data_IF_535297357593
#
_entry.id   IF_535297357593
#
_cell.length_a   1.000
_cell.length_b   1.000
_cell.length_c   1.000
_cell.angle_alpha   90.00
_cell.angle_beta   90.00
_cell.angle_gamma   90.00
#
_symmetry.space_group_name_H-M   'P 1'
#
loop_
_entity.id
_entity.type
_entity.pdbx_description
1 polymer ?
#
# COMPACT_ATOMS: atom_id res chain seq x y z
N UNK A 1 -26.89 6.92 1.13
CA UNK A 1 -25.39 7.63 2.19
C UNK A 1 -24.45 7.43 2.52
N UNK A 2 -23.29 7.53 2.22
CA UNK A 2 -21.88 7.31 2.93
C UNK A 2 -21.95 7.01 4.36
N UNK A 3 -20.83 6.17 4.67
CA UNK A 3 -20.87 5.51 5.96
C UNK A 3 -19.95 5.65 6.66
N UNK A 4 -19.42 6.72 7.56
CA UNK A 4 -18.15 6.70 8.00
C UNK A 4 -17.74 5.86 9.47
N UNK A 5 -18.40 5.01 9.36
CA UNK A 5 -17.69 3.57 10.42
C UNK A 5 -17.15 2.48 9.43
N UNK A 6 -17.23 3.10 8.05
CA UNK A 6 -17.00 2.31 6.77
C UNK A 6 -16.14 2.62 5.86
N UNK A 7 -15.38 2.89 6.79
CA UNK A 7 -13.83 4.16 5.42
C UNK A 7 -12.78 3.44 5.31
N UNK A 8 -12.26 3.64 4.24
CA UNK A 8 -11.48 2.97 3.29
C UNK A 8 -10.43 3.65 2.39
N UNK A 9 -9.41 3.73 2.32
CA UNK A 9 -8.39 3.87 1.57
C UNK A 9 -7.79 3.41 0.96
N UNK A 10 -7.63 3.59 -0.56
CA UNK A 10 -6.67 2.99 -1.59
C UNK A 10 -5.66 4.03 -2.46
N UNK A 11 -4.67 3.97 -3.07
CA UNK A 11 -3.92 4.81 -3.62
C UNK A 11 -2.85 4.19 -4.68
N UNK A 12 -2.31 5.16 -5.29
CA UNK A 12 -1.37 4.49 -6.71
C UNK A 12 0.06 5.46 -6.51
N UNK A 13 0.69 4.74 -6.62
CA UNK A 13 2.19 5.81 -6.93
C UNK A 13 2.33 6.21 -5.79
N UNK A 14 2.58 7.51 -6.05
CA UNK A 14 2.63 8.92 -5.02
C UNK A 14 1.39 8.62 -3.63
N UNK A 15 -0.06 8.56 -4.25
CA UNK A 15 -0.60 7.98 -3.41
C UNK A 15 -0.78 7.08 -2.62
N UNK A 16 -0.13 5.86 -3.20
CA UNK A 16 0.29 4.56 -2.33
C UNK A 16 0.96 4.95 -1.01
N UNK A 17 2.09 6.02 -1.35
CA UNK A 17 2.77 6.68 -0.21
C UNK A 17 1.80 7.14 1.06
N UNK A 18 0.83 7.84 -0.01
CA UNK A 18 0.04 8.31 1.61
C UNK A 18 -0.60 7.15 2.30
N UNK A 19 -1.32 6.61 1.20
CA UNK A 19 -1.91 5.76 1.88
C UNK A 19 -1.89 4.99 2.94
N UNK A 20 -0.27 4.54 2.82
CA UNK A 20 0.99 4.01 4.48
C UNK A 20 0.39 5.21 5.65
N UNK A 21 1.24 6.46 5.58
CA UNK A 21 0.93 7.48 6.07
C UNK A 21 -0.86 7.81 6.80
N UNK A 22 -1.81 7.87 5.90
CA UNK A 22 -2.80 7.91 6.74
C UNK A 22 -3.43 6.87 7.31
N UNK A 23 -3.42 5.38 6.98
CA UNK A 23 -3.41 4.21 7.61
C UNK A 23 -2.57 4.46 9.20
N UNK A 24 -1.50 5.07 9.29
CA UNK A 24 -1.09 5.48 10.42
C UNK A 24 -1.75 6.96 11.24
N UNK A 25 -2.42 7.62 10.45
CA UNK A 25 -2.88 8.65 10.82
C UNK A 25 -4.10 9.30 11.47
N UNK A 26 -5.21 8.03 10.39
CA UNK A 26 -6.56 8.14 11.08
C UNK A 26 -6.97 6.91 11.75
N UNK A 27 -7.35 6.98 13.04
CA UNK A 27 -7.85 5.69 13.93
C UNK A 27 -9.23 5.68 13.21
N UNK A 28 -10.01 6.01 12.52
CA UNK A 28 -11.67 5.53 12.14
C UNK A 28 -10.92 4.54 11.07
N UNK A 29 -10.04 4.65 10.21
CA UNK A 29 -9.48 3.99 9.10
C UNK A 29 -10.09 2.22 9.28
N UNK A 30 -10.74 1.76 8.28
CA UNK A 30 -11.16 -0.04 8.33
C UNK A 30 -9.77 -0.22 7.54
N UNK A 31 -9.61 -0.09 6.75
CA UNK A 31 -8.79 -0.44 6.07
C UNK A 31 -8.10 0.34 4.91
N UNK A 32 -6.47 -0.11 4.61
CA UNK A 32 -5.56 0.58 3.17
C UNK A 32 -4.93 -0.29 2.40
N UNK A 33 -5.31 0.06 1.18
CA UNK A 33 -4.90 -0.54 0.29
C UNK A 33 -3.67 0.37 -0.81
N UNK A 34 -2.31 0.08 -0.38
CA UNK A 34 -1.47 0.91 -1.02
C UNK A 34 -0.61 -0.09 -2.37
N UNK A 35 -0.67 0.68 -3.57
CA UNK A 35 -0.19 0.17 -4.88
C UNK A 35 1.26 1.21 -5.35
N UNK A 36 1.93 0.32 -5.15
CA UNK A 36 3.44 0.97 -5.51
C UNK A 36 3.98 2.24 -5.01
N UNK A 37 3.58 2.04 -3.80
CA UNK A 37 4.06 3.46 -2.77
C UNK A 37 5.55 3.52 -2.53
N UNK A 38 6.02 4.46 -2.68
CA UNK A 38 7.81 4.36 -2.43
C UNK A 38 8.08 4.27 -0.17
N UNK A 39 8.35 2.67 -0.01
CA UNK A 39 8.93 2.78 1.46
C UNK A 39 9.58 3.65 1.80
N UNK A 40 10.41 3.48 1.77
CA UNK A 40 12.07 4.57 1.68
C UNK A 40 12.48 5.27 0.75
N UNK A 41 12.66 6.74 1.50
CA UNK A 41 13.35 7.43 0.60
C UNK A 41 14.24 8.37 1.55
N UNK A 42 15.00 9.19 1.29
CA UNK A 42 15.64 10.53 2.31
C UNK A 42 14.74 11.43 2.31
N UNK A 43 14.69 11.67 3.81
CA UNK A 43 13.47 12.45 4.74
C UNK A 43 14.05 13.81 3.99
N UNK A 44 12.80 14.80 3.48
CA UNK A 44 13.18 16.32 3.76
C UNK A 44 12.13 16.81 4.10
N UNK A 45 12.04 18.36 4.58
CA UNK A 45 11.00 19.30 5.16
C UNK A 45 9.63 18.96 4.57
N UNK A 46 9.44 18.80 3.49
CA UNK A 46 8.27 18.46 2.62
C UNK A 46 7.92 16.74 2.93
N UNK A 47 8.61 15.77 3.37
CA UNK A 47 8.65 14.72 3.44
C UNK A 47 9.57 13.95 4.35
N UNK A 48 9.20 14.58 5.42
CA UNK A 48 9.93 14.01 6.90
C UNK A 48 9.62 12.97 7.49
N UNK A 49 8.81 11.82 7.03
CA UNK A 49 8.11 10.23 7.06
C UNK A 49 8.28 9.74 5.87
N UNK A 50 8.77 8.73 6.02
CA UNK A 50 8.39 7.42 5.05
C UNK A 50 7.23 5.96 5.30
N UNK A 51 6.58 5.24 5.14
CA UNK A 51 5.90 4.30 5.42
C UNK A 51 7.11 3.72 6.10
N UNK A 52 7.97 3.19 6.27
CA UNK A 52 9.47 2.60 7.16
C UNK A 52 9.40 3.16 8.51
N UNK A 53 9.32 4.41 8.37
CA UNK A 53 9.11 5.54 10.06
C UNK A 53 7.70 5.11 10.90
N UNK A 54 6.57 4.44 9.97
CA UNK A 54 5.18 4.72 10.61
C UNK A 54 4.85 3.10 11.13
N UNK A 55 5.07 2.08 10.45
CA UNK A 55 5.46 1.07 10.16
C UNK A 55 4.18 0.66 11.75
N UNK A 56 5.16 0.76 13.17
CA UNK A 56 4.46 0.94 14.37
C UNK A 56 3.58 1.85 15.23
N UNK A 57 3.46 2.80 13.91
CA UNK A 57 2.02 3.81 14.24
C UNK A 57 0.82 3.59 13.48
N UNK A 58 0.85 2.34 12.95
CA UNK A 58 -0.60 1.63 12.07
C UNK A 58 -1.71 1.71 12.89
N UNK A 59 -2.41 2.51 12.59
CA UNK A 59 -3.82 1.97 13.48
C UNK A 59 -4.94 0.98 12.42
N UNK A 60 -4.65 0.87 10.77
CA UNK A 60 -5.63 0.09 9.95
C UNK A 60 -4.77 -1.19 9.39
N UNK A 61 -5.39 -2.32 9.39
CA UNK A 61 -4.36 -3.12 8.31
C UNK A 61 -4.54 -2.73 7.03
N UNK A 62 -3.26 -2.92 6.42
CA UNK A 62 -3.02 -2.22 5.34
C UNK A 62 -2.31 -3.61 4.33
N UNK A 63 -3.08 -3.26 2.98
CA UNK A 63 -2.32 -4.46 2.00
C UNK A 63 -1.58 -3.37 0.78
N UNK A 64 -0.58 -4.02 0.58
CA UNK A 64 0.76 -3.43 -0.19
C UNK A 64 0.82 -4.29 -1.84
N UNK A 65 0.83 -3.45 -2.41
CA UNK A 65 0.54 -4.30 -3.98
C UNK A 65 2.13 -3.81 -5.15
N UNK A 66 2.85 -4.79 -4.98
CA UNK A 66 4.60 -3.87 -5.56
C UNK A 66 4.92 -4.76 -6.55
N UNK A 67 4.78 -4.15 -7.47
CA UNK A 67 6.01 -5.05 -9.02
C UNK A 67 7.61 -5.08 -8.29
N UNK A 68 7.93 -6.47 -8.80
CA UNK A 68 9.07 -6.75 -8.16
C UNK A 68 10.17 -6.20 -9.62
N UNK A 69 9.81 -5.83 -10.74
CA UNK A 69 10.77 -5.16 -11.56
C UNK A 69 10.47 -3.73 -11.74
N UNK A 70 9.88 -2.97 -10.88
CA UNK A 70 10.07 -1.61 -10.21
C UNK A 70 11.35 -0.94 -10.13
N UNK A 71 12.00 -0.28 -10.73
CA UNK A 71 13.01 0.48 -10.52
C UNK A 71 13.07 1.27 -9.46
N UNK A 72 11.78 2.18 -9.08
CA UNK A 72 11.78 3.06 -7.93
C UNK A 72 11.61 2.73 -6.37
N UNK A 73 11.75 1.20 -6.39
CA UNK A 73 10.84 0.35 -5.04
C UNK A 73 11.69 -0.47 -5.07
N UNK A 74 13.22 -0.49 -4.49
CA UNK A 74 13.45 -2.07 -4.64
C UNK A 74 13.08 -2.95 -3.60
N UNK A 75 12.49 -4.34 -4.02
CA UNK A 75 12.64 -5.46 -3.52
C UNK A 75 12.67 -5.52 -1.84
N UNK A 76 13.73 -5.33 -1.74
CA UNK A 76 14.54 -5.36 -0.02
C UNK A 76 13.61 -4.63 0.86
N UNK A 77 13.50 -3.04 0.11
CA UNK A 77 12.61 -1.92 1.24
C UNK A 77 11.35 -2.35 1.24
N UNK A 78 10.65 -3.17 0.47
CA UNK A 78 9.34 -3.79 0.58
C UNK A 78 9.16 -4.70 1.67
N UNK A 79 10.42 -5.82 1.60
CA UNK A 79 10.28 -6.61 2.74
C UNK A 79 10.77 -6.25 3.79
N UNK A 80 11.69 -5.40 4.28
CA UNK A 80 11.68 -4.47 5.04
C UNK A 80 10.43 -3.88 6.02
N UNK A 81 9.82 -3.18 5.12
CA UNK A 81 8.21 -2.88 5.76
C UNK A 81 7.39 -3.84 5.98
N UNK A 82 7.38 -5.22 5.45
CA UNK A 82 6.79 -6.49 5.96
C UNK A 82 7.08 -6.70 7.24
N UNK A 83 8.79 -6.78 7.47
CA UNK A 83 9.17 -7.36 8.98
C UNK A 83 9.31 -5.93 9.80
N UNK A 84 9.13 -4.96 9.02
CA UNK A 84 9.02 -3.95 10.63
C UNK A 84 7.34 -4.02 10.73
N UNK A 85 6.41 -3.87 10.28
CA UNK A 85 4.82 -4.46 10.60
C UNK A 85 4.92 -5.26 11.60
N UNK A 86 5.55 -6.62 11.01
CA UNK A 86 5.21 -7.93 11.68
C UNK A 86 6.26 -7.53 13.11
N UNK A 87 7.35 -7.08 12.92
CA UNK A 87 7.87 -6.75 14.32
C UNK A 87 6.99 -6.55 15.51
N UNK A 88 6.49 -4.77 15.06
CA UNK A 88 5.58 -4.33 15.85
C UNK A 88 3.67 -4.64 15.89
N UNK A 89 3.74 -5.92 15.46
CA UNK A 89 1.94 -6.28 15.32
C UNK A 89 1.21 -6.12 14.98
N UNK A 90 1.61 -5.46 13.87
CA UNK A 90 0.57 -4.46 12.87
C UNK A 90 0.04 -5.79 11.58
N UNK A 91 -1.21 -6.04 11.53
CA UNK A 91 -1.94 -6.45 9.92
C UNK A 91 -1.55 -5.88 8.81
N UNK A 92 -0.42 -6.32 8.65
CA UNK A 92 -0.06 -6.20 7.14
C UNK A 92 0.48 -6.98 6.22
N UNK A 93 -0.36 -6.80 5.50
CA UNK A 93 0.13 -8.25 3.96
C UNK A 93 0.47 -7.83 2.80
N UNK A 94 1.97 -8.14 1.82
CA UNK A 94 2.40 -7.31 0.93
C UNK A 94 2.59 -8.25 0.07
N UNK A 95 2.08 -8.47 -1.14
CA UNK A 95 1.77 -8.84 -2.68
C UNK A 95 3.16 -8.01 -3.48
N UNK A 96 3.57 -8.74 -3.74
CA UNK A 96 5.11 -8.60 -4.72
C UNK A 96 4.56 -9.32 -6.05
N UNK A 97 4.49 -8.49 -7.27
CA UNK A 97 4.09 -9.29 -8.47
C UNK A 97 5.59 -9.67 -9.17
N UNK A 98 5.80 -10.51 -9.69
CA UNK A 98 7.28 -10.72 -10.71
C UNK A 98 7.47 -10.07 -11.96
N UNK A 99 8.05 -9.36 -12.61
CA UNK A 99 8.39 -9.10 -14.20
C UNK A 99 7.27 -8.09 -14.42
N UNK A 100 6.86 -7.43 -12.88
CA UNK A 100 5.73 -5.98 -12.79
C UNK A 100 6.59 -4.77 -12.36
N UNK A 101 6.39 -3.89 -13.80
CA UNK A 101 6.99 -2.44 -13.45
C UNK A 101 6.47 -1.38 -12.64
N UNK A 102 6.64 -0.59 -11.97
CA UNK A 102 5.91 0.64 -11.31
C UNK A 102 5.05 1.09 -12.12
N UNK A 103 3.57 1.32 -11.84
CA UNK A 103 2.49 1.75 -12.59
C UNK A 103 1.74 0.90 -13.33
N UNK A 104 1.50 -0.59 -12.69
CA UNK A 104 1.42 -2.16 -13.32
C UNK A 104 -0.26 -1.67 -13.97
N UNK A 105 -1.24 -1.01 -13.09
CA UNK A 105 -2.34 -0.69 -12.91
C UNK A 105 -2.79 0.15 -13.37
N UNK A 106 -2.07 1.33 -14.34
CA UNK A 106 -2.27 2.19 -15.19
C UNK A 106 -1.89 1.74 -16.79
N UNK A 107 -3.76 0.92 -16.87
CA UNK A 107 -3.92 0.67 -18.44
C UNK A 107 -3.73 1.68 -19.46
N UNK A 108 -3.92 2.70 -18.90
CA UNK A 108 -3.45 3.78 -20.34
C UNK A 108 -2.09 3.66 -20.80
N UNK A 109 -0.73 2.79 -19.82
CA UNK A 109 0.24 3.13 -20.26
C UNK A 109 0.66 1.81 -20.40
N UNK A 110 2.33 1.86 -20.78
CA UNK A 110 2.74 0.67 -21.70
C UNK A 110 3.74 -0.17 -20.23
N UNK A 111 3.46 0.60 -19.07
CA UNK A 111 3.87 -0.04 -17.70
C UNK A 111 2.59 -0.97 -17.20
N UNK A 112 1.43 -1.03 -17.77
CA UNK A 112 0.22 -2.17 -17.57
C UNK A 112 0.37 -3.44 -17.71
N UNK A 113 -0.18 -3.99 -16.40
CA UNK A 113 0.26 -5.69 -16.49
C UNK A 113 -1.04 -6.16 -16.09
N UNK A 114 -1.78 -6.57 -17.24
CA UNK A 114 -3.56 -6.91 -17.17
C UNK A 114 -3.75 -7.90 -15.79
N UNK A 115 -3.18 -9.16 -16.01
CA UNK A 115 -2.50 -9.96 -14.99
C UNK A 115 -2.81 -9.73 -13.82
N UNK A 116 -1.55 -8.73 -13.35
CA UNK A 116 -1.17 -8.16 -12.12
C UNK A 116 -2.47 -7.64 -11.91
N UNK A 117 -2.56 -6.33 -12.49
CA UNK A 117 -3.72 -5.48 -12.05
C UNK A 117 -4.86 -6.10 -11.88
N UNK A 118 -5.10 -7.00 -12.85
CA UNK A 118 -6.95 -7.75 -12.46
C UNK A 118 -6.56 -8.24 -11.24
N UNK A 119 -5.41 -9.10 -10.71
CA UNK A 119 -5.52 -10.25 -9.17
C UNK A 119 -4.98 -9.08 -8.19
N UNK A 120 -4.35 -7.79 -8.77
CA UNK A 120 -4.62 -6.75 -7.20
C UNK A 120 -5.77 -6.12 -6.91
N UNK A 121 -6.71 -5.82 -8.00
CA UNK A 121 -8.06 -5.57 -7.74
C UNK A 121 -8.89 -6.16 -6.70
N UNK A 122 -8.50 -7.69 -7.78
CA UNK A 122 -9.36 -8.26 -6.74
C UNK A 122 -8.89 -8.40 -5.15
N UNK A 123 -7.65 -8.71 -5.21
CA UNK A 123 -7.50 -8.86 -3.28
C UNK A 123 -7.64 -6.78 -3.02
N UNK A 124 -7.84 -5.87 -3.74
CA UNK A 124 -8.13 -5.12 -2.80
C UNK A 124 -9.51 -4.73 -2.61
N UNK A 125 -10.35 -5.69 -3.33
CA UNK A 125 -11.44 -6.07 -2.84
C UNK A 125 -12.26 -6.89 -2.13
N UNK A 126 -11.29 -7.69 -1.69
CA UNK A 126 -11.18 -8.98 -0.61
C UNK A 126 -11.15 -8.40 0.34
N UNK A 127 -9.61 -7.61 0.39
CA UNK A 127 -9.37 -6.77 1.67
C UNK A 127 -10.48 -5.94 2.29
N UNK A 128 -10.83 -5.32 1.66
CA UNK A 128 -12.15 -4.48 2.02
C UNK A 128 -12.95 -5.21 2.20
N UNK A 129 -13.67 -6.15 1.89
CA UNK A 129 -14.66 -6.71 2.51
C UNK A 129 -14.66 -7.71 3.81
N UNK A 130 -13.40 -8.10 3.78
CA UNK A 130 -12.98 -8.67 4.83
C UNK A 130 -12.56 -7.86 5.99
N UNK A 131 -12.09 -6.80 6.08
CA UNK A 131 -12.21 -5.45 7.48
C UNK A 131 -13.92 -4.56 7.10
N UNK A 132 -14.77 -4.91 6.89
CA UNK A 132 -16.24 -4.51 7.14
C UNK A 132 -16.34 -3.34 6.51
N UNK A 133 -15.32 -2.83 5.05
CA UNK A 133 -15.93 -1.49 4.44
C UNK A 133 -17.12 -1.59 3.35
N UNK A 134 -16.95 -3.04 3.23
CA UNK A 134 -17.85 -3.47 1.75
C UNK A 134 -18.41 -4.68 1.98
#
# INVERSE_FOLDING_TARGET
EADTAKLAVTGFCWGGRITWLYAAHNPGLKAAVAWYGSIDRPRTELQPKFPIDIAAELKAPVLGLYGAADQGIPVESVEKMAAACKAAGKTCEIKIYPDTPHGFNADYRPSYRPEAAKDGWAKMLTWFKEHGVA
#
